data_IF_231515003643
#
_entry.id   IF_231515003643
#
_cell.length_a   1.000
_cell.length_b   1.000
_cell.length_c   1.000
_cell.angle_alpha   90.00
_cell.angle_beta   90.00
_cell.angle_gamma   90.00
#
_symmetry.space_group_name_H-M   'P 1'
#
loop_
_entity.id
_entity.type
_entity.pdbx_description
1 polymer ?
#
# COMPACT_ATOMS: atom_id res chain seq x y z
N UNK A 1 -8.15 -20.01 -13.04
CA UNK A 1 -7.99 -18.73 -13.17
C UNK A 1 -6.39 -18.51 -13.33
N UNK A 2 -6.13 -17.75 -14.34
CA UNK A 2 -4.84 -17.61 -15.30
C UNK A 2 -4.32 -16.73 -15.16
N UNK A 3 -4.95 -15.16 -14.66
CA UNK A 3 -4.25 -14.16 -14.52
C UNK A 3 -3.43 -13.89 -13.20
N UNK A 4 -3.97 -14.57 -11.96
CA UNK A 4 -3.79 -14.47 -10.48
C UNK A 4 -3.22 -16.11 -10.36
N UNK A 5 -2.11 -16.35 -10.27
CA UNK A 5 -1.64 -17.77 -10.51
C UNK A 5 -1.89 -18.41 -8.55
N UNK A 6 -1.37 -19.19 -8.57
CA UNK A 6 -1.26 -20.01 -7.07
C UNK A 6 -0.39 -18.60 -6.36
N UNK A 7 -1.29 -18.74 -4.70
CA UNK A 7 -1.49 -17.79 -3.44
C UNK A 7 -0.45 -17.11 -3.64
N UNK A 8 -0.59 -16.64 -4.42
CA UNK A 8 0.56 -14.89 -4.27
C UNK A 8 1.22 -14.31 -3.02
N UNK A 9 0.32 -14.47 -1.79
CA UNK A 9 0.80 -13.96 -0.24
C UNK A 9 1.53 -15.57 -0.16
N UNK A 10 1.33 -16.17 -0.09
CA UNK A 10 1.90 -18.01 0.34
C UNK A 10 3.78 -17.68 -0.47
N UNK A 11 3.16 -17.52 -1.91
CA UNK A 11 4.55 -17.79 -2.99
C UNK A 11 5.83 -16.12 -2.45
N UNK A 12 5.17 -15.17 -2.06
CA UNK A 12 5.85 -13.90 -1.75
C UNK A 12 5.97 -14.28 -0.18
N UNK A 13 5.48 -14.64 0.76
CA UNK A 13 6.23 -14.91 2.08
C UNK A 13 7.46 -15.90 1.71
N UNK A 14 7.68 -16.81 0.96
CA UNK A 14 8.68 -17.73 0.86
C UNK A 14 9.91 -16.79 0.45
N UNK A 15 9.06 -16.06 -0.85
CA UNK A 15 10.96 -15.29 -1.56
C UNK A 15 11.27 -13.89 -0.55
N UNK A 16 10.03 -13.41 0.13
CA UNK A 16 10.37 -12.87 1.33
C UNK A 16 11.84 -13.37 2.28
N UNK A 17 11.38 -14.08 3.08
CA UNK A 17 11.99 -14.92 3.62
C UNK A 17 13.62 -15.44 3.22
N UNK A 18 13.32 -14.97 2.14
CA UNK A 18 14.38 -15.72 1.30
C UNK A 18 15.68 -14.62 0.72
N UNK A 19 15.08 -13.07 0.57
CA UNK A 19 15.27 -12.11 0.89
C UNK A 19 16.29 -11.54 1.74
N UNK A 20 15.45 -12.13 3.31
CA UNK A 20 15.79 -12.38 4.93
C UNK A 20 17.15 -12.07 4.96
N UNK A 21 16.97 -13.70 4.49
CA UNK A 21 18.61 -14.38 4.85
C UNK A 21 19.64 -14.29 3.80
N UNK A 22 19.13 -13.62 2.86
CA UNK A 22 20.47 -13.28 1.57
C UNK A 22 20.63 -11.83 2.62
N UNK A 23 20.17 -10.91 2.78
CA UNK A 23 20.94 -9.76 3.12
C UNK A 23 22.01 -9.02 3.76
N UNK A 24 21.81 -10.37 4.95
CA UNK A 24 22.93 -10.38 6.05
C UNK A 24 24.44 -10.90 5.31
N UNK A 25 24.15 -11.79 4.26
CA UNK A 25 25.27 -12.68 3.66
C UNK A 25 25.98 -11.44 2.50
N UNK A 26 25.44 -10.46 2.23
CA UNK A 26 25.90 -9.25 0.91
C UNK A 26 27.42 -8.92 0.79
N UNK A 27 27.37 -8.53 1.98
CA UNK A 27 28.96 -7.79 2.32
C UNK A 27 30.26 -8.90 2.31
N UNK A 28 29.58 -10.16 2.64
CA UNK A 28 30.59 -11.85 2.24
C UNK A 28 31.01 -12.16 0.84
N UNK A 29 29.68 -11.89 0.54
CA UNK A 29 29.47 -12.73 -0.71
C UNK A 29 29.97 -12.02 -2.04
N UNK A 30 30.19 -10.07 -1.70
CA UNK A 30 31.01 -9.30 -2.69
C UNK A 30 32.37 -9.05 -2.10
N UNK A 31 32.97 -9.21 -1.55
CA UNK A 31 34.02 -9.30 -0.65
C UNK A 31 35.21 -9.48 -2.01
N UNK A 32 35.75 -8.87 -2.60
CA UNK A 32 36.97 -9.19 -3.83
C UNK A 32 38.06 -8.21 -3.21
N UNK A 33 39.07 -8.65 -3.08
CA UNK A 33 40.16 -8.10 -2.81
C UNK A 33 41.05 -6.87 -4.35
N UNK A 34 40.96 -5.67 -3.84
CA UNK A 34 40.91 -4.48 -4.52
C UNK A 34 39.90 -3.78 -5.17
N UNK A 35 38.86 -4.38 -5.17
CA UNK A 35 37.30 -3.75 -5.52
C UNK A 35 36.71 -2.97 -4.26
N UNK A 36 35.68 -2.06 -5.06
CA UNK A 36 34.77 -1.25 -4.20
C UNK A 36 33.98 -1.85 -3.83
N UNK A 37 33.07 -0.91 -3.13
CA UNK A 37 31.26 -1.24 -2.98
C UNK A 37 30.79 -1.75 -3.63
N UNK A 38 30.88 -1.41 -4.91
CA UNK A 38 30.11 -1.14 -6.26
C UNK A 38 28.87 -2.49 -6.15
N UNK A 39 29.53 -3.60 -6.36
CA UNK A 39 28.67 -4.81 -6.74
C UNK A 39 27.88 -4.97 -5.35
N UNK A 40 28.34 -4.73 -4.15
CA UNK A 40 27.58 -4.75 -2.92
C UNK A 40 26.28 -4.10 -3.10
N UNK A 41 26.04 -2.72 -3.62
CA UNK A 41 25.20 -1.54 -3.49
C UNK A 41 24.57 -2.43 -4.78
N UNK A 42 25.03 -2.91 -5.79
CA UNK A 42 24.40 -3.34 -7.11
C UNK A 42 23.14 -4.14 -6.35
N UNK A 43 24.26 -5.21 -5.71
CA UNK A 43 22.71 -6.73 -5.02
C UNK A 43 22.40 -6.21 -4.20
N UNK A 44 22.39 -5.24 -3.39
CA UNK A 44 21.24 -4.37 -2.30
C UNK A 44 20.01 -3.59 -3.32
N UNK A 45 20.69 -3.26 -4.39
CA UNK A 45 19.20 -2.87 -5.23
C UNK A 45 18.34 -3.66 -5.80
N UNK A 46 19.41 -5.33 -6.35
CA UNK A 46 18.33 -6.17 -6.68
C UNK A 46 17.45 -6.46 -5.65
N UNK A 47 17.75 -6.75 -4.53
CA UNK A 47 17.10 -7.10 -3.12
C UNK A 47 15.83 -6.39 -3.44
N UNK A 48 16.27 -4.99 -3.21
CA UNK A 48 14.88 -3.96 -2.73
C UNK A 48 13.68 -3.99 -4.48
N UNK A 49 14.56 -4.17 -5.68
CA UNK A 49 13.75 -4.86 -6.93
C UNK A 49 13.04 -5.54 -6.86
N UNK A 50 13.27 -7.00 -6.36
CA UNK A 50 12.58 -8.01 -5.62
C UNK A 50 11.79 -7.98 -4.45
N UNK A 51 11.55 -7.40 -3.69
CA UNK A 51 10.84 -6.97 -2.78
C UNK A 51 9.81 -5.88 -3.24
N UNK A 52 10.14 -5.05 -4.12
CA UNK A 52 8.96 -4.58 -4.76
C UNK A 52 7.77 -5.27 -5.76
N UNK A 53 8.34 -6.56 -6.20
CA UNK A 53 7.97 -7.12 -7.28
C UNK A 53 7.32 -8.40 -6.37
N UNK A 54 7.35 -8.61 -4.99
CA UNK A 54 6.44 -9.74 -4.36
C UNK A 54 5.43 -8.73 -4.05
N UNK A 55 5.52 -7.20 -3.35
CA UNK A 55 4.52 -6.67 -3.16
C UNK A 55 3.63 -6.46 -4.08
N UNK A 56 4.29 -6.16 -5.29
CA UNK A 56 3.00 -5.96 -6.30
C UNK A 56 2.41 -7.47 -6.77
N UNK A 57 2.88 -8.04 -6.75
CA UNK A 57 1.79 -9.44 -6.99
C UNK A 57 0.96 -9.68 -5.61
N UNK A 58 1.24 -9.26 -4.81
CA UNK A 58 0.35 -9.46 -3.61
C UNK A 58 -1.05 -8.55 -3.75
N UNK A 59 -0.52 -7.13 -4.24
CA UNK A 59 -1.67 -6.10 -4.35
C UNK A 59 -2.24 -6.58 -4.87
N UNK A 60 -1.81 -7.02 -6.24
CA UNK A 60 -2.84 -7.28 -7.09
C UNK A 60 -4.19 -7.80 -7.22
N UNK A 61 -3.78 -8.74 -5.84
CA UNK A 61 -5.47 -9.78 -5.26
C UNK A 61 -5.94 -8.44 -4.75
N UNK A 62 -5.89 -7.41 -4.11
CA UNK A 62 -6.74 -6.60 -3.85
C UNK A 62 -7.64 -5.98 -5.00
N UNK A 63 -8.79 -5.99 -5.35
CA UNK A 63 -9.22 -5.17 -6.46
C UNK A 63 -9.43 -6.10 -7.91
N UNK A 64 -8.86 -7.35 -7.19
CA UNK A 64 -8.87 -8.40 -8.43
C UNK A 64 -9.70 -9.40 -8.64
N UNK A 65 -9.72 -9.34 -10.32
CA UNK A 65 -10.38 -10.18 -10.68
C UNK A 65 -9.93 -11.92 -11.77
N UNK A 66 -10.13 -12.67 -10.84
CA UNK A 66 -10.04 -14.00 -11.70
C UNK A 66 -10.73 -13.80 -13.07
N UNK A 67 -9.72 -14.68 -14.42
CA UNK A 67 -10.07 -14.73 -15.73
C UNK A 67 -9.76 -16.31 -15.88
N UNK A 68 -10.56 -16.70 -16.57
CA UNK A 68 -10.80 -18.16 -16.62
C UNK A 68 -11.17 -18.54 -18.74
N UNK A 69 -10.15 -19.23 -19.21
CA UNK A 69 -10.42 -18.85 -20.74
C UNK A 69 -11.63 -20.30 -20.62
N UNK A 70 -13.10 -19.52 -21.26
CA UNK A 70 -14.04 -20.59 -21.62
C UNK A 70 -14.68 -20.61 -22.87
N UNK A 71 -15.07 -21.56 -23.49
CA UNK A 71 -15.68 -21.82 -24.41
C UNK A 71 -17.10 -21.58 -24.00
N UNK A 72 -18.03 -21.19 -25.15
CA UNK A 72 -19.51 -20.91 -25.13
C UNK A 72 -20.47 -22.15 -24.50
N UNK A 73 -20.09 -23.33 -24.84
CA UNK A 73 -20.78 -24.54 -23.75
C UNK A 73 -20.15 -24.67 -22.53
N UNK A 74 -19.07 -23.91 -21.94
CA UNK A 74 -18.54 -24.21 -20.48
C UNK A 74 -19.73 -23.34 -19.53
N UNK A 75 -19.66 -23.82 -18.67
CA UNK A 75 -20.42 -23.28 -17.56
C UNK A 75 -19.89 -22.25 -16.62
N UNK A 76 -20.45 -21.40 -16.28
CA UNK A 76 -20.47 -20.56 -15.25
C UNK A 76 -19.55 -19.13 -15.89
N UNK A 77 -19.37 -18.08 -14.86
CA UNK A 77 -18.70 -16.68 -15.16
C UNK A 77 -17.05 -17.19 -16.22
N UNK A 78 -16.76 -16.38 -17.08
CA UNK A 78 -15.66 -15.95 -17.20
C UNK A 78 -14.66 -14.96 -15.91
N UNK A 79 -15.55 -14.50 -15.93
CA UNK A 79 -14.92 -13.40 -14.50
C UNK A 79 -15.31 -13.80 -13.57
N UNK A 80 -14.77 -13.61 -12.37
CA UNK A 80 -15.06 -13.64 -10.94
C UNK A 80 -13.92 -12.86 -10.02
N UNK A 81 -14.60 -12.01 -9.13
CA UNK A 81 -14.24 -11.16 -8.14
C UNK A 81 -13.13 -11.96 -7.12
N UNK A 82 -11.63 -11.36 -6.79
CA UNK A 82 -11.33 -12.28 -6.05
C UNK A 82 -12.14 -12.07 -4.53
N UNK A 83 -11.79 -13.45 -4.10
CA UNK A 83 -12.83 -13.78 -2.86
C UNK A 83 -12.24 -13.29 -1.47
N UNK A 84 -13.19 -12.46 -1.01
CA UNK A 84 -13.00 -11.25 0.04
C UNK A 84 -11.92 -12.02 1.18
N UNK A 85 -11.77 -12.88 1.50
CA UNK A 85 -10.69 -13.38 2.60
C UNK A 85 -9.30 -13.41 2.31
N UNK A 86 -9.41 -14.06 0.67
CA UNK A 86 -8.14 -13.50 -0.42
C UNK A 86 -7.72 -12.26 0.02
N UNK A 87 -8.38 -11.12 -0.34
CA UNK A 87 -8.14 -9.75 -0.53
C UNK A 87 -7.87 -9.58 0.54
N UNK A 88 -8.55 -9.99 1.85
CA UNK A 88 -7.99 -9.40 3.11
C UNK A 88 -6.94 -9.87 3.44
N UNK A 89 -6.29 -11.01 3.07
CA UNK A 89 -5.34 -11.72 3.50
C UNK A 89 -4.23 -11.46 3.06
N UNK A 90 -4.45 -10.80 1.80
CA UNK A 90 -3.69 -9.83 1.01
C UNK A 90 -3.01 -8.44 1.48
N UNK A 91 -4.14 -7.45 1.66
CA UNK A 91 -4.08 -6.61 2.84
C UNK A 91 -3.11 -6.86 4.11
N UNK A 92 -3.28 -7.57 4.48
CA UNK A 92 -2.98 -8.20 6.41
C UNK A 92 -1.24 -8.45 5.85
N UNK A 93 -1.04 -9.05 5.14
CA UNK A 93 0.32 -9.65 4.18
C UNK A 93 0.90 -7.44 3.97
N UNK A 94 0.53 -7.06 3.15
CA UNK A 94 0.66 -5.91 3.23
C UNK A 94 0.95 -4.91 4.14
N UNK A 95 0.07 -4.99 4.83
CA UNK A 95 0.56 -4.29 6.50
C UNK A 95 1.11 -4.48 6.99
N UNK A 96 1.96 -6.14 6.98
CA UNK A 96 3.20 -6.74 7.66
C UNK A 96 4.16 -6.36 7.45
N UNK A 97 4.31 -6.95 5.73
CA UNK A 97 5.44 -6.59 5.18
C UNK A 97 5.94 -5.40 4.45
N UNK A 98 5.05 -4.37 4.29
CA UNK A 98 5.62 -3.49 3.64
C UNK A 98 5.25 -1.90 4.42
N UNK A 99 4.22 -2.00 5.56
CA UNK A 99 3.94 -0.40 5.99
C UNK A 99 4.59 -0.61 7.25
N UNK A 100 5.37 -1.74 7.64
CA UNK A 100 6.08 -1.67 9.01
C UNK A 100 7.56 -0.80 8.59
N UNK A 101 8.40 -1.06 9.54
CA UNK A 101 9.66 -0.70 9.58
C UNK A 101 10.49 -2.27 9.21
N UNK A 102 11.48 -1.84 7.92
CA UNK A 102 12.00 -2.93 7.46
C UNK A 102 13.64 -3.08 8.02
N UNK A 103 13.57 -3.70 8.86
CA UNK A 103 14.77 -3.23 9.85
C UNK A 103 15.99 -4.40 9.46
N UNK A 104 15.29 -5.78 8.41
CA UNK A 104 16.51 -6.24 7.82
C UNK A 104 16.91 -5.69 6.65
N UNK A 105 16.12 -4.47 6.08
CA UNK A 105 16.90 -3.41 5.43
C UNK A 105 18.10 -2.52 5.56
N UNK A 106 17.63 -1.94 6.83
CA UNK A 106 18.02 -0.79 7.57
C UNK A 106 19.21 -1.27 8.45
N UNK A 107 20.07 -2.55 8.19
CA UNK A 107 20.98 -2.57 8.89
C UNK A 107 22.25 -1.04 8.39
N UNK A 108 22.74 -0.56 9.66
CA UNK A 108 23.64 0.33 9.73
C UNK A 108 25.52 0.01 9.20
N UNK A 109 25.68 -1.29 9.22
CA UNK A 109 26.68 -2.21 8.89
C UNK A 109 26.99 -2.08 7.22
N UNK A 110 25.85 -2.57 6.53
CA UNK A 110 25.94 -2.52 5.77
C UNK A 110 25.93 -1.52 4.94
N UNK A 111 25.05 -0.78 5.17
CA UNK A 111 24.35 0.68 4.82
C UNK A 111 25.73 1.70 4.73
N UNK A 112 26.32 1.66 5.53
CA UNK A 112 27.59 2.65 5.78
C UNK A 112 28.75 2.42 4.79
N UNK A 113 28.81 0.93 4.48
CA UNK A 113 29.85 0.58 3.18
C UNK A 113 29.41 1.15 2.04
N UNK A 114 28.54 1.40 1.38
CA UNK A 114 27.77 2.35 0.31
C UNK A 114 27.11 3.96 0.01
N UNK A 115 26.55 4.02 1.56
CA UNK A 115 25.80 5.28 0.72
C UNK A 115 25.82 6.18 2.55
N UNK A 116 26.31 7.36 2.67
CA UNK A 116 26.13 7.71 3.31
C UNK A 116 24.52 8.95 4.23
N UNK A 117 23.91 8.76 3.03
CA UNK A 117 22.61 8.99 3.64
C UNK A 117 21.47 8.72 2.12
N UNK A 118 20.51 8.40 2.79
CA UNK A 118 19.03 7.78 1.78
C UNK A 118 18.24 6.70 2.19
N UNK A 119 18.84 5.99 3.26
CA UNK A 119 18.01 4.86 3.43
C UNK A 119 16.22 4.86 3.56
N UNK A 120 16.39 5.99 4.10
CA UNK A 120 15.11 6.49 5.16
C UNK A 120 14.00 7.23 3.66
N UNK A 121 14.32 7.54 2.20
CA UNK A 121 14.22 8.42 1.25
C UNK A 121 13.91 6.74 0.51
N UNK A 122 14.46 5.91 0.08
CA UNK A 122 14.30 4.60 -0.46
C UNK A 122 13.14 3.77 0.12
N UNK A 123 13.29 3.47 1.35
CA UNK A 123 11.74 2.48 1.92
C UNK A 123 11.05 3.87 1.98
N UNK A 124 11.01 5.10 2.10
CA UNK A 124 9.80 5.96 1.40
C UNK A 124 9.14 5.29 0.43
N UNK A 125 9.82 5.62 -0.95
CA UNK A 125 9.25 5.14 -2.06
C UNK A 125 8.84 3.67 -2.27
N UNK A 126 9.55 3.07 -1.29
CA UNK A 126 9.05 1.44 -1.56
C UNK A 126 7.83 1.51 -1.03
N UNK A 127 7.41 1.84 0.06
CA UNK A 127 5.97 1.67 0.81
C UNK A 127 5.08 2.89 0.19
N UNK A 128 5.70 4.05 -0.27
CA UNK A 128 4.64 4.78 -0.62
C UNK A 128 3.95 4.21 -1.87
N UNK A 129 4.86 3.96 -2.62
CA UNK A 129 4.83 2.56 -3.89
C UNK A 129 3.93 1.77 -4.38
N UNK A 130 4.01 0.88 -3.01
CA UNK A 130 2.75 0.53 -2.64
C UNK A 130 1.34 0.63 -2.55
N UNK A 131 1.19 1.57 -1.70
CA UNK A 131 0.25 2.50 -1.38
C UNK A 131 -0.14 3.23 -2.02
N UNK A 132 0.19 3.87 -2.91
CA UNK A 132 -0.11 4.39 -4.55
C UNK A 132 -0.85 3.08 -5.33
N UNK A 133 -0.55 2.56 -5.33
CA UNK A 133 -0.84 1.03 -6.09
C UNK A 133 -2.47 0.59 -5.77
N UNK A 134 -2.53 0.46 -3.79
CA UNK A 134 -3.55 0.03 -3.19
C UNK A 134 -4.57 1.23 -3.87
N UNK A 135 -4.56 2.38 -3.44
CA UNK A 135 -5.39 3.57 -3.60
C UNK A 135 -5.68 3.85 -5.12
N UNK A 136 -4.84 3.14 -5.64
CA UNK A 136 -5.43 3.48 -7.56
C UNK A 136 -6.89 3.54 -7.97
N UNK A 137 -7.69 4.46 -8.16
CA UNK A 137 -8.40 4.82 -9.17
C UNK A 137 -9.41 3.59 -9.79
N UNK A 138 -8.56 2.89 -10.43
CA UNK A 138 -9.34 2.12 -11.42
C UNK A 138 -9.19 0.33 -10.10
N UNK A 139 -8.24 0.28 -9.39
CA UNK A 139 -8.80 -0.70 -8.19
C UNK A 139 -9.70 -0.39 -7.31
N UNK A 140 -9.97 1.03 -6.83
CA UNK A 140 -11.15 1.18 -6.39
C UNK A 140 -12.51 1.27 -6.96
N UNK A 141 -12.25 1.69 -8.71
CA UNK A 141 -13.69 1.13 -9.26
C UNK A 141 -13.64 -0.26 -9.58
N UNK A 142 -12.66 -1.38 -9.75
CA UNK A 142 -13.01 -2.41 -9.11
C UNK A 142 -13.51 -3.22 -8.18
N UNK A 143 -13.10 -2.39 -6.86
CA UNK A 143 -14.20 -2.98 -5.99
C UNK A 143 -15.86 -2.87 -5.80
N UNK A 144 -15.74 -1.51 -6.35
CA UNK A 144 -17.46 -0.85 -5.96
C UNK A 144 -17.90 -1.60 -7.28
N UNK A 145 -17.66 -1.79 -8.46
CA UNK A 145 -18.21 -2.49 -9.86
C UNK A 145 -18.02 -4.09 -9.20
N UNK A 146 -17.37 -4.57 -8.54
CA UNK A 146 -17.89 -6.04 -7.62
C UNK A 146 -19.29 -5.89 -6.94
N UNK A 147 -19.06 -4.95 -5.92
CA UNK A 147 -20.50 -4.68 -5.17
C UNK A 147 -21.83 -4.73 -5.69
N UNK A 148 -21.10 -3.72 -6.77
CA UNK A 148 -22.56 -3.26 -7.66
C UNK A 148 -23.26 -5.00 -8.21
N UNK A 149 -22.25 -5.59 -9.28
CA UNK A 149 -22.56 -6.47 -9.87
C UNK A 149 -23.70 -7.28 -8.87
N UNK A 150 -22.59 -8.20 -7.65
CA UNK A 150 -23.12 -9.12 -6.71
C UNK A 150 -24.42 -8.63 -6.09
N UNK A 151 -24.94 -7.23 -5.73
CA UNK A 151 -25.92 -6.84 -5.46
C UNK A 151 -27.02 -7.04 -6.17
N UNK A 152 -27.26 -7.08 -7.69
CA UNK A 152 -27.56 -7.61 -8.71
C UNK A 152 -28.00 -8.97 -8.71
N UNK A 153 -27.01 -9.98 -9.07
CA UNK A 153 -27.20 -11.05 -8.71
C UNK A 153 -25.67 -11.67 -7.89
N UNK A 154 -25.82 -12.40 -7.06
CA UNK A 154 -25.00 -13.20 -6.46
C UNK A 154 -23.87 -13.64 -7.18
N UNK A 155 -22.25 -13.14 -7.26
CA UNK A 155 -21.13 -13.66 -7.51
C UNK A 155 -20.97 -14.98 -7.20
N UNK A 156 -21.52 -15.68 -5.78
CA UNK A 156 -21.11 -17.06 -5.99
C UNK A 156 -19.52 -16.71 -4.81
N UNK A 157 -19.41 -15.66 -4.48
CA UNK A 157 -18.28 -15.50 -3.73
C UNK A 157 -18.69 -14.20 -2.72
N UNK A 158 -17.98 -14.10 -1.64
CA UNK A 158 -18.05 -12.95 -0.69
C UNK A 158 -17.00 -11.78 -1.37
N UNK A 159 -17.98 -10.30 -1.40
CA UNK A 159 -16.93 -9.72 -2.54
C UNK A 159 -16.64 -8.50 -0.97
N UNK A 160 -15.49 -8.54 -1.47
CA UNK A 160 -14.63 -7.53 -0.62
C UNK A 160 -14.98 -5.58 -1.01
N UNK A 161 -15.99 -5.20 0.16
CA UNK A 161 -16.23 -3.84 -0.46
C UNK A 161 -15.05 -2.67 -0.01
N UNK A 162 -15.73 -1.58 -1.51
CA UNK A 162 -14.41 -0.73 -1.18
C UNK A 162 -14.21 -0.16 0.59
N UNK A 163 -15.59 0.27 1.17
CA UNK A 163 -15.51 1.01 2.12
C UNK A 163 -14.49 0.07 3.42
N UNK A 164 -15.04 -1.32 2.95
CA UNK A 164 -14.53 -2.49 4.22
C UNK A 164 -12.74 -2.22 3.88
N UNK A 165 -12.62 -2.36 2.78
CA UNK A 165 -11.05 -2.24 2.28
C UNK A 165 -10.10 -0.56 2.69
N UNK A 166 -10.99 0.21 2.41
CA UNK A 166 -10.60 1.42 3.07
C UNK A 166 -10.13 1.86 4.60
N UNK A 167 -11.67 1.01 5.13
CA UNK A 167 -11.19 1.04 6.39
C UNK A 167 -10.28 0.64 7.32
N UNK A 168 -9.91 -1.26 6.55
CA UNK A 168 -8.94 -1.86 7.13
C UNK A 168 -7.97 -1.43 6.53
N UNK A 169 -7.60 -0.60 5.77
CA UNK A 169 -6.07 -0.12 5.00
C UNK A 169 -6.04 1.21 6.03
N UNK A 170 -7.17 2.16 6.35
CA UNK A 170 -6.82 3.40 7.67
C UNK A 170 -6.51 2.65 8.70
N UNK A 171 -6.70 1.41 9.14
CA UNK A 171 -6.51 1.01 10.40
C UNK A 171 -5.09 0.18 10.60
N UNK A 172 -4.67 -0.23 9.82
CA UNK A 172 -3.34 -0.71 9.62
C UNK A 172 -2.21 0.15 9.38
N UNK A 173 -2.90 1.76 8.92
CA UNK A 173 -1.50 2.82 8.39
C UNK A 173 -1.52 3.67 9.97
N UNK A 174 -2.71 3.52 10.99
CA UNK A 174 -2.69 4.10 11.70
C UNK A 174 -2.90 3.44 13.18
N UNK A 175 -2.66 2.32 13.25
CA UNK A 175 -2.49 1.64 14.13
C UNK A 175 -2.09 1.99 15.80
N UNK A 176 -1.15 2.96 15.78
CA UNK A 176 -0.37 3.58 16.62
C UNK A 176 -1.33 4.38 17.56
N UNK A 177 -2.58 4.85 16.88
CA UNK A 177 -3.47 6.25 17.77
C UNK A 177 -4.42 5.38 18.30
N UNK A 178 -4.73 4.05 18.37
CA UNK A 178 -5.11 3.27 19.41
C UNK A 178 -4.80 2.78 20.59
N UNK A 179 -3.24 2.40 20.07
CA UNK A 179 -2.41 1.76 21.26
C UNK A 179 -1.55 2.80 22.11
N UNK A 180 -2.15 4.20 21.46
CA UNK A 180 -1.11 5.47 21.97
C UNK A 180 0.26 5.30 22.23
N UNK A 181 1.20 4.36 20.83
CA UNK A 181 2.38 4.18 20.77
C UNK A 181 2.72 5.37 20.16
N UNK A 182 3.95 5.65 20.04
CA UNK A 182 5.46 6.63 19.79
C UNK A 182 5.14 6.02 18.06
N UNK A 183 4.34 6.94 17.09
CA UNK A 183 5.01 6.89 15.98
C UNK A 183 6.47 6.94 15.41
N UNK A 184 7.24 6.10 15.11
CA UNK A 184 8.28 5.94 14.47
C UNK A 184 8.55 6.94 13.21
N UNK A 185 9.86 7.19 12.57
CA UNK A 185 9.77 8.11 11.79
C UNK A 185 9.49 8.03 10.36
N UNK A 186 9.44 6.54 9.52
CA UNK A 186 9.17 5.78 8.88
C UNK A 186 7.76 5.61 8.64
N UNK A 187 7.10 4.99 9.88
CA UNK A 187 5.92 5.24 9.68
C UNK A 187 5.10 6.66 9.03
N UNK A 188 5.54 7.74 10.31
CA UNK A 188 5.16 9.05 10.13
C UNK A 188 5.17 9.79 8.33
N UNK A 189 5.92 9.16 8.09
CA UNK A 189 6.31 9.49 6.59
C UNK A 189 5.44 8.82 5.33
N UNK A 190 5.21 6.83 5.69
CA UNK A 190 4.02 6.70 5.59
C UNK A 190 3.00 7.00 5.34
N UNK A 191 2.74 7.90 6.64
CA UNK A 191 1.21 8.16 7.03
C UNK A 191 0.96 9.08 6.58
N UNK A 192 1.99 10.22 6.07
CA UNK A 192 1.87 11.39 5.20
C UNK A 192 1.76 11.01 3.58
N UNK A 193 2.49 9.98 3.27
CA UNK A 193 1.96 9.86 1.60
C UNK A 193 0.83 9.16 1.52
N UNK A 194 0.28 8.43 2.88
CA UNK A 194 -1.39 8.03 2.66
C UNK A 194 -2.06 9.68 2.61
N UNK A 195 -2.43 9.99 3.29
CA UNK A 195 -3.13 11.40 3.24
C UNK A 195 -2.82 12.59 2.34
N UNK A 196 -1.78 12.41 1.59
CA UNK A 196 -1.02 12.98 0.25
C UNK A 196 -2.23 12.31 -0.53
N UNK A 197 -2.10 10.95 -1.02
CA UNK A 197 -2.62 10.08 -1.81
C UNK A 197 -3.97 10.37 -1.73
N UNK A 198 -4.88 10.43 -0.69
CA UNK A 198 -6.18 10.18 -0.38
C UNK A 198 -7.03 12.15 -1.03
N UNK A 199 -5.69 13.17 -0.58
CA UNK A 199 -5.87 14.24 -1.09
C UNK A 199 -6.04 14.84 -2.53
N UNK A 200 -4.82 13.58 -3.15
CA UNK A 200 -4.96 13.27 -4.84
C UNK A 200 -6.32 13.00 -5.04
N UNK A 201 -7.00 11.69 -4.53
CA UNK A 201 -8.11 11.09 -5.44
C UNK A 201 -9.76 12.07 -5.13
N UNK A 202 -9.20 13.16 -4.22
CA UNK A 202 -10.31 13.96 -3.90
C UNK A 202 -10.44 15.21 -5.05
N UNK A 203 -9.19 15.63 -6.08
CA UNK A 203 -9.35 16.61 -6.72
C UNK A 203 -8.40 16.12 -8.05
N UNK A 204 -7.89 14.86 -8.31
CA UNK A 204 -7.48 14.47 -9.66
C UNK A 204 -8.11 13.63 -10.20
N UNK A 205 -8.48 13.21 -11.58
CA UNK A 205 -8.68 12.38 -12.74
C UNK A 205 -7.58 11.38 -12.86
N UNK A 206 -7.73 10.31 -13.15
CA UNK A 206 -6.34 8.96 -13.52
C UNK A 206 -6.04 9.34 -15.25
N UNK A 207 -5.19 9.59 -15.38
CA UNK A 207 -4.64 10.12 -16.87
C UNK A 207 -4.63 8.68 -17.38
N UNK A 208 -5.70 8.48 -18.73
CA UNK A 208 -5.63 7.35 -19.46
C UNK A 208 -4.63 6.79 -20.29
N UNK A 209 -4.20 5.52 -20.30
CA UNK A 209 -2.45 5.57 -21.00
C UNK A 209 -3.20 5.31 -22.32
N UNK A 210 -2.65 5.56 -23.63
CA UNK A 210 -2.40 5.04 -24.78
C UNK A 210 -3.34 4.00 -24.90
N UNK A 211 -4.75 3.69 -25.89
CA UNK A 211 -5.68 2.67 -25.87
C UNK A 211 -5.16 1.15 -26.06
N UNK A 212 -3.38 1.08 -27.13
CA UNK A 212 -3.09 -0.14 -27.08
C UNK A 212 -2.33 0.09 -26.19
N UNK A 213 -1.90 0.32 -25.10
CA UNK A 213 -1.21 -0.32 -23.74
C UNK A 213 -2.30 -0.10 -22.60
N UNK A 214 -3.53 -0.08 -22.42
CA UNK A 214 -4.34 0.14 -21.51
C UNK A 214 -5.13 -1.64 -21.35
N UNK A 215 -5.01 -2.54 -21.82
CA UNK A 215 -5.05 -3.65 -21.28
C UNK A 215 -4.15 -4.73 -21.08
N UNK A 216 -2.78 -4.19 -21.69
CA UNK A 216 -1.40 -4.25 -21.03
C UNK A 216 -0.82 -4.17 -19.47
N UNK A 217 -1.69 -2.67 -19.29
CA UNK A 217 -1.23 -2.13 -17.82
C UNK A 217 -2.38 -2.76 -16.83
N UNK A 218 -3.51 -3.46 -17.45
CA UNK A 218 -4.61 -3.93 -16.92
C UNK A 218 -5.51 -2.38 -15.92
N UNK A 219 -5.39 -1.28 -16.83
CA UNK A 219 -6.35 -0.16 -16.33
C UNK A 219 -7.36 -0.51 -16.80
N UNK A 220 -8.49 -0.02 -15.88
CA UNK A 220 -9.27 0.03 -15.29
C UNK A 220 -10.07 1.43 -15.43
N UNK A 221 -10.36 2.45 -16.39
CA UNK A 221 -11.44 3.63 -16.73
C UNK A 221 -12.24 3.68 -15.60
N UNK A 222 -11.74 5.18 -15.01
CA UNK A 222 -13.07 5.76 -13.96
C UNK A 222 -12.96 7.23 -13.71
N UNK A 223 -13.62 7.80 -13.85
CA UNK A 223 -14.12 9.36 -13.56
C UNK A 223 -14.52 9.46 -12.21
N UNK A 224 -13.48 9.65 -11.37
CA UNK A 224 -12.62 9.67 -9.50
C UNK A 224 -14.15 11.10 -9.43
N UNK A 225 -14.48 11.90 -10.17
CA UNK A 225 -15.80 12.83 -9.82
C UNK A 225 -17.15 12.48 -10.01
N UNK A 226 -17.26 11.43 -10.70
CA UNK A 226 -18.35 10.74 -10.95
C UNK A 226 -18.80 9.46 -10.29
N UNK A 227 -18.12 8.90 -9.43
CA UNK A 227 -17.90 7.69 -8.77
C UNK A 227 -18.32 8.03 -7.05
N UNK A 228 -18.23 6.95 -6.07
CA UNK A 228 -18.36 6.54 -5.19
C UNK A 228 -16.91 6.83 -4.32
N UNK A 229 -16.25 6.95 -5.31
CA UNK A 229 -14.81 7.43 -4.74
C UNK A 229 -14.14 8.38 -3.78
N UNK A 230 -14.57 9.59 -4.36
CA UNK A 230 -14.30 10.87 -3.61
C UNK A 230 -15.47 11.26 -2.05
N UNK A 231 -17.21 10.50 -1.98
CA UNK A 231 -17.36 10.10 -0.92
C UNK A 231 -16.29 9.41 0.13
N UNK A 232 -16.50 8.33 -0.42
CA UNK A 232 -15.53 6.95 0.57
C UNK A 232 -14.18 8.06 0.75
N UNK A 233 -13.52 8.31 0.17
CA UNK A 233 -12.00 9.00 0.81
C UNK A 233 -12.33 10.05 1.78
N UNK A 234 -13.53 11.04 1.26
CA UNK A 234 -14.00 12.02 2.18
C UNK A 234 -14.57 11.57 3.38
N UNK A 235 -15.07 10.34 3.82
CA UNK A 235 -15.48 9.76 4.82
C UNK A 235 -13.88 8.98 5.60
N UNK A 236 -13.23 8.52 4.86
CA UNK A 236 -11.78 8.43 5.54
C UNK A 236 -11.14 9.63 5.81
N UNK A 237 -10.88 10.31 5.45
CA UNK A 237 -10.24 11.54 6.17
C UNK A 237 -11.11 12.69 7.28
N UNK A 238 -12.31 11.86 7.12
CA UNK A 238 -13.30 12.98 8.54
C UNK A 238 -12.54 11.71 9.58
N UNK A 239 -12.87 10.18 9.72
CA UNK A 239 -12.79 9.83 10.27
C UNK A 239 -10.98 9.67 10.61
N UNK A 240 -10.56 9.98 10.08
CA UNK A 240 -8.81 10.13 10.52
C UNK A 240 -8.61 11.20 11.26
N UNK A 241 -9.37 12.27 10.80
CA UNK A 241 -9.70 13.64 11.32
C UNK A 241 -9.79 13.68 13.08
N UNK A 242 -10.86 12.64 12.63
CA UNK A 242 -11.64 12.50 14.47
C UNK A 242 -10.75 11.57 15.18
N UNK A 243 -10.04 10.30 14.99
CA UNK A 243 -9.06 9.79 15.32
C UNK A 243 -7.99 10.40 16.18
N UNK A 244 -6.82 11.03 15.38
CA UNK A 244 -5.94 11.98 15.68
C UNK A 244 -6.80 12.94 16.74
N UNK A 245 -7.45 13.73 16.54
CA UNK A 245 -8.18 14.60 17.81
C UNK A 245 -8.32 13.78 18.91
N UNK A 246 -8.66 12.46 18.89
CA UNK A 246 -8.67 12.35 19.63
C UNK A 246 -7.50 11.99 20.63
N UNK A 247 -6.98 10.93 19.69
CA UNK A 247 -5.38 10.91 20.24
C UNK A 247 -4.22 11.65 20.96
N UNK A 248 -4.63 12.81 20.31
CA UNK A 248 -3.79 14.05 20.50
C UNK A 248 -4.52 14.59 22.10
N UNK A 249 -5.47 14.02 22.13
CA UNK A 249 -6.57 14.56 24.05
C UNK A 249 -6.09 13.27 24.73
N UNK A 250 -5.86 12.49 24.51
CA UNK A 250 -5.32 11.38 25.55
C UNK A 250 -4.15 11.09 25.64
N UNK A 251 -2.92 11.92 24.44
CA UNK A 251 -1.63 12.10 24.75
C UNK A 251 -1.27 13.20 26.07
N UNK A 252 -1.75 13.59 27.05
CA UNK A 252 -1.26 14.62 27.78
C UNK A 252 0.24 15.05 27.60
N UNK A 253 0.85 16.33 27.48
CA UNK A 253 1.98 16.75 27.80
C UNK A 253 3.22 15.75 28.74
N UNK A 254 2.89 15.22 29.43
CA UNK A 254 4.18 14.77 30.24
C UNK A 254 4.19 13.48 30.30
N UNK A 255 3.47 13.03 29.47
CA UNK A 255 3.53 11.24 29.31
C UNK A 255 4.43 11.50 27.61
N UNK A 256 5.39 10.37 27.36
CA UNK A 256 6.02 10.36 26.60
C UNK A 256 5.74 9.87 25.30
N UNK A 257 4.74 10.53 24.98
CA UNK A 257 4.32 10.46 23.25
C UNK A 257 5.54 11.44 23.09
N UNK A 258 6.14 10.89 22.08
CA UNK A 258 7.17 11.79 21.92
C UNK A 258 7.05 13.06 20.53
N UNK A 259 7.63 14.39 21.46
CA UNK A 259 7.27 15.52 20.81
C UNK A 259 7.22 15.28 19.38
N UNK A 260 8.28 14.71 18.52
CA UNK A 260 7.92 14.21 17.24
C UNK A 260 6.53 13.78 16.68
N UNK A 261 5.82 12.42 17.04
CA UNK A 261 4.38 11.80 17.20
C UNK A 261 3.54 13.20 17.30
N UNK A 262 3.99 13.91 17.98
CA UNK A 262 2.64 15.07 18.47
C UNK A 262 2.71 15.88 17.05
N UNK A 263 3.81 15.91 16.99
CA UNK A 263 4.01 17.38 15.87
C UNK A 263 3.66 17.00 14.90
N UNK A 264 3.79 15.54 14.58
CA UNK A 264 3.42 14.71 13.13
C UNK A 264 1.69 14.65 12.93
N UNK A 265 1.24 14.16 14.12
CA UNK A 265 -0.06 14.22 14.33
C UNK A 265 -1.39 15.45 14.21
N UNK A 266 -0.73 16.47 14.69
CA UNK A 266 -0.55 18.44 14.38
C UNK A 266 -0.46 18.07 12.59
N UNK A 267 0.48 18.24 12.33
CA UNK A 267 1.47 18.33 10.92
C UNK A 267 -0.14 17.50 9.83
N UNK A 268 -0.75 16.82 10.20
CA UNK A 268 -1.62 15.75 9.37
C UNK A 268 -3.06 16.17 9.73
N UNK A 269 -3.16 16.80 10.50
CA UNK A 269 -4.85 17.27 11.40
C UNK A 269 -5.07 18.36 10.24
N UNK A 270 -4.06 19.55 10.45
CA UNK A 270 -4.17 20.56 9.13
C UNK A 270 -3.95 20.45 7.64
N UNK A 271 -3.22 19.39 7.56
CA UNK A 271 -3.24 18.52 5.87
C UNK A 271 -4.55 18.32 5.91
N UNK A 272 -5.67 17.92 6.83
CA UNK A 272 -6.53 16.72 6.59
C UNK A 272 -7.61 18.04 5.73
N UNK A 273 -7.70 18.70 7.26
CA UNK A 273 -8.28 20.04 6.80
C UNK A 273 -8.33 20.94 5.61
N UNK A 274 -6.79 21.05 5.56
CA UNK A 274 -6.83 21.38 3.66
C UNK A 274 -7.15 20.67 2.83
N UNK A 275 -7.62 19.83 2.71
CA UNK A 275 -8.00 18.58 2.29
C UNK A 275 -9.96 18.61 1.81
N UNK A 276 -9.79 18.71 3.02
CA UNK A 276 -11.16 18.95 3.12
C UNK A 276 -12.37 20.19 3.02
N UNK A 277 -11.41 21.13 3.24
CA UNK A 277 -12.12 22.80 3.02
C UNK A 277 -11.01 23.58 2.89
N UNK A 278 -10.52 23.37 1.67
CA UNK A 278 -9.56 23.91 0.62
C UNK A 278 -10.02 26.01 0.82
N UNK A 279 -9.22 26.26 1.12
CA UNK A 279 -8.89 28.11 1.32
C UNK A 279 -9.05 28.18 -0.15
N UNK A 280 -10.23 29.27 -0.05
CA UNK A 280 -9.88 30.19 -1.98
C UNK A 280 -8.71 30.92 -1.97
N UNK A 281 -7.65 30.53 -2.16
CA UNK A 281 -6.63 31.40 -2.72
C UNK A 281 -6.71 32.03 -4.29
#
# INVERSE_FOLDING_TARGET
SEDLGDDAVLASTYGLRNLQRIVPNLVQWTAEDGRTYEDLQELYGQVTAQWNRYMNHVARSVGGVYSDYKTYDQAGPVYTPVPADKQRAALDFLQEQAFTRPDWLLDPELLRRFEGAGAMERVRQLQTGVLNRLLNPGRLARLLEAEAVDAVAPTGVEVYAASDFLADLRDGLWSELDQGAAIDPMRRTLQRGYVEQLGSLMTNEPTSPPAAFASIFGFTPVRVSQSDIRPLVRGELQLLQSEIRQALRRAPYRRTVNRATRLHLEDALIRIEDILDPTED
#
